data_IF_861423864152
#
_entry.id   IF_861423864152
#
_cell.length_a   1.000
_cell.length_b   1.000
_cell.length_c   1.000
_cell.angle_alpha   90.00
_cell.angle_beta   90.00
_cell.angle_gamma   90.00
#
_symmetry.space_group_name_H-M   'P 1'
#
loop_
_entity.id
_entity.type
_entity.pdbx_description
1 polymer ?
#
# COMPACT_ATOMS: atom_id res chain seq x y z
N UNK A 1 78.96 30.16 23.39
CA UNK A 1 78.23 30.36 22.56
C UNK A 1 78.11 29.28 21.88
N UNK A 2 77.41 28.12 21.82
CA UNK A 2 75.71 28.16 22.49
C UNK A 2 75.63 26.61 23.06
N UNK A 3 75.08 26.83 24.24
CA UNK A 3 74.03 25.37 24.40
C UNK A 3 73.45 24.41 23.61
N UNK A 4 73.60 23.23 23.42
CA UNK A 4 73.18 22.21 23.75
C UNK A 4 71.75 22.48 23.87
N UNK A 5 70.92 21.12 23.08
CA UNK A 5 69.17 20.48 23.14
C UNK A 5 69.49 19.42 23.06
N UNK A 6 69.41 18.22 23.31
CA UNK A 6 69.18 16.90 22.74
C UNK A 6 67.94 16.63 23.52
N UNK A 7 66.65 16.41 22.52
CA UNK A 7 65.98 15.06 22.66
C UNK A 7 65.42 14.88 21.79
N UNK A 8 64.28 13.19 21.75
CA UNK A 8 64.29 12.22 20.99
C UNK A 8 62.89 12.31 20.35
N UNK A 9 63.28 11.43 19.12
CA UNK A 9 62.00 10.84 18.01
C UNK A 9 60.87 10.41 18.80
N UNK A 10 59.75 10.41 18.94
CA UNK A 10 58.24 9.52 19.22
C UNK A 10 57.42 9.64 18.54
N UNK A 11 57.50 8.48 17.59
CA UNK A 11 56.38 7.85 16.55
C UNK A 11 54.81 7.55 17.60
N UNK A 12 54.08 8.47 17.25
CA UNK A 12 52.65 7.56 17.02
C UNK A 12 51.73 8.61 16.88
N UNK A 13 50.88 8.60 15.94
CA UNK A 13 49.88 9.48 15.59
C UNK A 13 49.16 8.72 14.67
N UNK A 14 48.17 8.17 15.34
CA UNK A 14 47.05 7.17 14.95
C UNK A 14 46.26 7.64 13.77
N UNK A 15 46.54 7.39 12.77
CA UNK A 15 45.46 7.68 11.45
C UNK A 15 44.48 7.23 11.70
N UNK A 16 43.48 8.16 12.26
CA UNK A 16 42.13 8.05 11.40
C UNK A 16 42.03 8.23 10.24
N UNK A 17 41.72 7.20 9.86
CA UNK A 17 41.12 6.76 8.47
C UNK A 17 39.73 7.53 8.14
N UNK A 18 39.61 8.39 7.59
CA UNK A 18 38.59 8.66 7.38
C UNK A 18 37.32 7.73 6.95
N UNK A 19 36.29 6.86 7.30
CA UNK A 19 35.73 6.38 7.05
C UNK A 19 35.06 6.71 5.45
N UNK A 20 35.50 5.90 4.51
CA UNK A 20 34.56 5.70 3.41
C UNK A 20 32.83 5.84 3.42
N UNK A 21 32.45 7.08 3.79
CA UNK A 21 31.29 7.46 3.06
C UNK A 21 30.69 7.05 1.56
N UNK A 22 30.49 5.64 1.56
CA UNK A 22 30.10 5.09 0.65
C UNK A 22 28.67 5.58 0.08
N UNK A 23 28.64 6.68 -0.56
CA UNK A 23 27.76 7.47 -1.40
C UNK A 23 27.35 6.93 -2.92
N UNK A 24 26.94 5.62 -2.60
CA UNK A 24 26.77 4.50 -3.49
C UNK A 24 25.40 4.06 -4.26
N UNK A 25 24.41 4.89 -3.12
CA UNK A 25 22.89 4.29 -2.90
C UNK A 25 22.39 5.07 -3.98
N UNK A 26 22.45 4.81 -5.48
CA UNK A 26 22.21 4.81 -6.20
C UNK A 26 22.27 3.58 -7.05
N UNK A 27 22.14 2.41 -6.64
CA UNK A 27 21.92 1.35 -7.60
C UNK A 27 22.17 1.03 -8.89
N UNK A 28 22.41 1.02 -10.01
CA UNK A 28 22.16 0.66 -10.97
C UNK A 28 21.47 -0.32 -11.47
N UNK A 29 20.25 -0.31 -11.75
CA UNK A 29 18.85 -1.23 -11.28
C UNK A 29 19.95 -2.44 -12.58
N UNK A 30 19.36 -3.30 -12.14
CA UNK A 30 20.09 -4.48 -13.13
C UNK A 30 19.58 -4.88 -14.67
N UNK A 31 20.31 -5.09 -15.73
CA UNK A 31 19.65 -4.79 -16.88
C UNK A 31 18.22 -5.99 -16.77
N UNK A 32 18.59 -7.26 -15.71
CA UNK A 32 17.47 -8.09 -16.23
C UNK A 32 16.22 -7.45 -15.37
N UNK A 33 16.41 -6.60 -13.85
CA UNK A 33 15.32 -5.68 -13.44
C UNK A 33 14.83 -4.68 -14.29
N UNK A 34 15.85 -4.25 -15.08
CA UNK A 34 14.95 -3.04 -16.29
C UNK A 34 13.88 -4.31 -17.37
N UNK A 35 14.33 -5.43 -17.83
CA UNK A 35 13.48 -6.61 -18.54
C UNK A 35 12.14 -6.63 -17.51
N UNK A 36 12.24 -6.92 -16.24
CA UNK A 36 11.33 -7.01 -15.36
C UNK A 36 9.76 -6.17 -15.68
N UNK A 37 10.63 -4.77 -15.36
CA UNK A 37 9.89 -3.92 -15.64
C UNK A 37 8.93 -3.46 -17.10
N UNK A 38 9.61 -3.37 -17.78
CA UNK A 38 9.37 -4.15 -19.41
C UNK A 38 8.63 -5.02 -19.65
N UNK A 39 8.45 -5.94 -19.44
CA UNK A 39 7.33 -7.31 -19.43
C UNK A 39 5.60 -6.68 -19.73
N UNK A 40 5.55 -6.96 -20.63
CA UNK A 40 4.11 -7.13 -21.14
C UNK A 40 2.91 -7.93 -20.63
N UNK A 41 2.12 -7.79 -20.23
CA UNK A 41 1.13 -8.73 -19.62
C UNK A 41 -0.16 -8.09 -20.59
N UNK A 42 -0.97 -8.18 -21.88
CA UNK A 42 -1.85 -7.45 -22.26
C UNK A 42 -3.34 -8.60 -21.79
N UNK A 43 -3.13 -9.28 -21.34
CA UNK A 43 -4.23 -10.11 -20.99
C UNK A 43 -4.68 -9.91 -19.36
N UNK A 44 -3.48 -9.31 -18.68
CA UNK A 44 -3.78 -8.99 -17.25
C UNK A 44 -4.72 -7.46 -17.33
N UNK A 45 -4.13 -6.76 -18.08
CA UNK A 45 -4.97 -5.28 -18.49
C UNK A 45 -6.58 -5.44 -19.17
N UNK A 46 -6.63 -6.92 -20.12
CA UNK A 46 -8.07 -6.66 -20.42
C UNK A 46 -8.42 -7.43 -19.50
N UNK A 47 -8.21 -8.16 -18.41
CA UNK A 47 -8.90 -8.85 -17.07
C UNK A 47 -9.26 -7.60 -16.24
N UNK A 48 -8.19 -6.34 -15.70
CA UNK A 48 -8.72 -5.82 -15.00
C UNK A 48 -9.49 -4.07 -15.64
N UNK A 49 -10.01 -4.15 -17.05
CA UNK A 49 -11.41 -3.94 -17.64
C UNK A 49 -12.55 -4.32 -17.19
N UNK A 50 -11.83 -5.52 -17.60
CA UNK A 50 -13.34 -6.78 -17.77
C UNK A 50 -13.63 -6.72 -16.20
N UNK A 51 -13.62 -7.22 -15.04
CA UNK A 51 -13.18 -6.84 -13.98
C UNK A 51 -13.75 -5.86 -13.76
N UNK A 52 -13.78 -4.72 -14.20
CA UNK A 52 -14.11 -3.13 -13.79
C UNK A 52 -13.39 -3.35 -12.75
N UNK A 53 -12.74 -3.29 -12.59
CA UNK A 53 -11.18 -2.48 -11.16
C UNK A 53 -10.90 -1.28 -11.83
N UNK A 54 -10.42 -0.80 -13.25
CA UNK A 54 -10.27 0.28 -13.58
C UNK A 54 -11.70 0.28 -14.86
N UNK A 55 -11.85 1.85 -15.57
CA UNK A 55 -12.43 1.94 -16.31
C UNK A 55 -11.45 2.03 -17.57
N UNK A 56 -11.06 2.31 -17.98
CA UNK A 56 -9.74 3.02 -18.78
C UNK A 56 -9.13 1.95 -18.83
N UNK A 57 -7.58 1.55 -20.49
CA UNK A 57 -7.27 0.84 -20.41
C UNK A 57 -5.48 1.48 -19.88
N UNK A 58 -5.77 3.05 -20.32
CA UNK A 58 -4.36 3.74 -19.31
C UNK A 58 -4.42 3.45 -18.25
N UNK A 59 -5.24 3.27 -16.99
CA UNK A 59 -5.65 3.34 -16.41
C UNK A 59 -4.86 1.69 -15.50
N UNK A 60 -5.17 1.28 -16.28
CA UNK A 60 -4.53 -0.59 -16.53
C UNK A 60 -3.39 -0.49 -16.76
N UNK A 61 -2.45 -0.13 -17.58
CA UNK A 61 -1.36 -0.11 -17.71
C UNK A 61 -0.90 0.83 -16.78
N UNK A 62 -1.14 1.73 -15.87
CA UNK A 62 -0.36 2.45 -15.17
C UNK A 62 -0.41 1.35 -13.65
N UNK A 63 -1.50 0.62 -13.75
CA UNK A 63 -1.82 -0.24 -12.56
C UNK A 63 -0.45 -1.40 -12.45
N UNK A 64 -0.49 -1.75 -13.39
CA UNK A 64 0.08 -2.78 -13.74
C UNK A 64 1.74 -2.29 -13.73
N UNK A 65 2.35 -1.49 -14.54
CA UNK A 65 3.55 -0.34 -14.38
C UNK A 65 3.75 -0.40 -12.83
N UNK A 66 3.18 -0.38 -12.00
CA UNK A 66 3.31 -0.19 -10.57
C UNK A 66 3.08 -1.79 -9.92
N UNK A 67 2.68 -2.36 -10.43
CA UNK A 67 2.77 -3.84 -9.66
C UNK A 67 4.31 -4.06 -10.23
N UNK A 68 5.01 -4.09 -11.27
CA UNK A 68 5.78 -4.64 -11.48
C UNK A 68 7.15 -3.58 -10.72
N UNK A 69 7.36 -2.56 -10.68
CA UNK A 69 7.83 -1.89 -9.86
C UNK A 69 8.16 -1.82 -8.33
N UNK A 70 6.33 -2.57 -7.61
CA UNK A 70 6.74 -2.53 -6.23
C UNK A 70 7.11 -4.48 -6.06
N UNK A 71 7.29 -5.55 -7.11
CA UNK A 71 7.87 -6.29 -7.31
C UNK A 71 9.33 -6.57 -7.34
N UNK A 72 9.93 -5.18 -8.05
CA UNK A 72 11.49 -5.08 -8.12
C UNK A 72 11.72 -4.52 -7.09
N UNK A 73 11.01 -3.47 -6.15
CA UNK A 73 11.31 -2.89 -5.02
C UNK A 73 10.97 -4.04 -4.08
N UNK A 74 10.46 -5.03 -3.90
CA UNK A 74 10.58 -6.41 -2.51
C UNK A 74 11.91 -7.06 -2.68
N UNK A 75 12.13 -7.30 -4.50
CA UNK A 75 13.03 -7.80 -4.17
C UNK A 75 14.67 -7.30 -3.81
N UNK A 76 14.83 -6.00 -4.49
CA UNK A 76 15.96 -5.54 -3.64
C UNK A 76 15.90 -4.90 -2.46
N UNK A 77 14.82 -4.81 -1.33
CA UNK A 77 14.35 -4.14 -0.22
C UNK A 77 14.92 -5.64 0.76
N UNK A 78 15.98 -6.15 0.98
CA UNK A 78 16.71 -7.11 1.54
C UNK A 78 16.41 -7.05 2.74
N UNK A 79 16.24 -5.60 3.18
CA UNK A 79 16.62 -5.49 4.77
C UNK A 79 15.47 -5.02 5.85
N UNK A 80 13.98 -4.96 5.00
CA UNK A 80 13.19 -4.20 5.25
C UNK A 80 11.68 -4.68 4.26
N UNK A 81 10.50 -5.47 5.03
CA UNK A 81 9.39 -5.68 4.28
C UNK A 81 8.75 -4.94 3.88
N UNK A 82 8.25 -4.77 2.61
CA UNK A 82 7.61 -3.33 1.99
C UNK A 82 6.18 -4.06 2.01
N UNK A 83 5.43 -3.31 2.23
CA UNK A 83 3.71 -3.72 2.58
C UNK A 83 3.40 -3.01 1.44
N UNK A 84 2.13 -3.72 1.15
CA UNK A 84 1.70 -3.15 -0.08
C UNK A 84 0.25 -1.99 0.59
N UNK A 85 0.63 -0.87 -0.01
CA UNK A 85 -0.50 0.06 0.81
C UNK A 85 -1.44 0.68 -0.43
N UNK A 86 -1.61 0.27 -1.16
CA UNK A 86 -2.81 0.66 -2.72
C UNK A 86 -3.69 -0.67 -2.89
N UNK A 87 -5.03 -0.72 -2.49
CA UNK A 87 -5.64 -1.60 -2.45
C UNK A 87 -6.00 -2.05 -4.16
N UNK A 88 -5.86 -0.49 -5.01
CA UNK A 88 -5.97 -0.62 -6.53
C UNK A 88 -4.49 -1.03 -7.41
N UNK A 89 -2.90 -1.19 -6.49
CA UNK A 89 -2.63 -1.47 -7.08
C UNK A 89 -2.37 -3.31 -6.64
N UNK A 90 -2.87 -3.82 -5.61
CA UNK A 90 -3.11 -5.41 -5.21
C UNK A 90 -3.88 -5.71 -6.21
N UNK A 91 -5.12 -5.14 -6.24
CA UNK A 91 -5.98 -5.79 -7.06
C UNK A 91 -5.65 -5.74 -8.67
N UNK A 92 -4.27 -5.36 -8.90
CA UNK A 92 -3.54 -5.29 -10.25
C UNK A 92 -2.92 -6.57 -10.14
N UNK A 93 -2.43 -6.65 -8.99
CA UNK A 93 -1.45 -7.80 -8.75
C UNK A 93 -1.62 -8.95 -8.29
N UNK A 94 -3.38 -9.17 -8.28
CA UNK A 94 -3.83 -10.58 -7.56
C UNK A 94 -4.41 -10.72 -9.35
N UNK A 95 -4.76 -10.00 -10.05
CA UNK A 95 -5.29 -10.12 -11.58
C UNK A 95 -4.00 -10.87 -11.76
N UNK A 96 -3.13 -10.58 -11.92
CA UNK A 96 -1.30 -10.98 -12.52
C UNK A 96 -1.50 -12.01 -12.12
N UNK A 97 -1.64 -12.52 -10.69
CA UNK A 97 -1.12 -13.91 -9.62
C UNK A 97 -2.07 -15.22 -10.59
N UNK A 98 -3.67 -14.53 -11.30
CA UNK A 98 -4.16 -15.64 -11.53
C UNK A 98 -3.85 -16.12 -13.09
N UNK A 99 -3.67 -15.45 -13.60
CA UNK A 99 -2.25 -16.35 -14.90
C UNK A 99 -1.17 -16.62 -14.26
N UNK A 100 -1.31 -17.81 -13.46
CA UNK A 100 -0.40 -18.92 -12.59
C UNK A 100 0.65 -19.30 -13.56
N UNK A 101 0.74 -19.47 -14.58
CA UNK A 101 1.68 -19.85 -15.40
C UNK A 101 2.70 -18.87 -16.10
N UNK A 102 1.91 -17.96 -16.52
CA UNK A 102 2.93 -16.43 -16.95
C UNK A 102 3.41 -15.39 -15.63
N UNK A 103 2.76 -16.13 -14.66
CA UNK A 103 3.37 -15.63 -13.49
C UNK A 103 4.44 -15.82 -13.02
N UNK A 104 3.96 -17.24 -12.72
CA UNK A 104 5.67 -18.63 -12.23
C UNK A 104 6.58 -18.26 -12.94
N UNK A 105 6.37 -17.93 -14.60
CA UNK A 105 7.30 -17.71 -15.35
C UNK A 105 8.26 -16.48 -15.34
N UNK A 106 7.38 -15.03 -15.04
CA UNK A 106 7.94 -13.67 -14.96
C UNK A 106 9.17 -14.17 -13.47
N UNK A 107 8.63 -14.55 -12.61
CA UNK A 107 8.76 -14.56 -11.37
C UNK A 107 10.19 -15.51 -11.68
N UNK A 108 10.53 -16.84 -11.70
CA UNK A 108 11.36 -17.32 -11.95
C UNK A 108 12.50 -16.31 -12.93
N UNK A 109 11.98 -16.30 -14.27
CA UNK A 109 12.87 -15.51 -15.28
C UNK A 109 13.08 -14.37 -14.41
N UNK A 110 12.57 -13.38 -14.12
CA UNK A 110 13.08 -12.05 -12.97
C UNK A 110 13.73 -12.45 -11.99
N UNK A 111 13.50 -12.71 -10.97
CA UNK A 111 13.64 -12.92 -9.65
C UNK A 111 14.38 -13.85 -9.01
N UNK A 112 14.44 -15.25 -10.00
CA UNK A 112 15.16 -16.70 -9.97
C UNK A 112 14.34 -17.65 -9.20
N UNK A 113 12.95 -16.69 -8.33
CA UNK A 113 11.50 -17.80 -7.73
C UNK A 113 10.01 -17.27 -8.17
N UNK A 114 9.39 -17.81 -7.31
CA UNK A 114 7.79 -17.46 -7.02
C UNK A 114 7.31 -16.21 -6.19
N UNK A 115 7.24 -15.11 -6.85
CA UNK A 115 7.21 -14.13 -5.67
C UNK A 115 5.92 -14.46 -4.93
N UNK A 116 5.33 -14.45 -3.20
CA UNK A 116 4.65 -14.99 -3.20
C UNK A 116 3.66 -13.74 -2.53
N UNK A 117 2.50 -14.10 -2.39
CA UNK A 117 1.19 -13.07 -2.24
C UNK A 117 0.46 -13.60 -1.14
N UNK A 118 0.44 -12.89 -0.01
CA UNK A 118 -0.43 -13.46 1.04
C UNK A 118 -1.31 -12.33 1.36
N UNK A 119 -3.02 -13.04 0.87
CA UNK A 119 -3.94 -12.00 0.65
C UNK A 119 -4.30 -11.53 1.67
N UNK A 120 -4.49 -10.14 1.79
CA UNK A 120 -5.38 -9.56 3.10
C UNK A 120 -6.90 -10.10 3.19
N UNK A 121 -6.71 -11.23 4.06
CA UNK A 121 -8.23 -11.19 4.28
C UNK A 121 -9.18 -10.49 5.22
N UNK A 122 -9.64 -9.75 4.29
CA UNK A 122 -10.95 -8.53 5.00
C UNK A 122 -11.82 -9.69 5.15
N UNK A 123 -12.11 -9.42 7.09
CA UNK A 123 -13.16 -10.45 7.34
C UNK A 123 -14.42 -9.60 7.08
N UNK A 124 -15.29 -10.47 6.31
CA UNK A 124 -16.72 -9.52 5.73
C UNK A 124 -17.50 -10.92 6.94
N UNK A 125 -18.22 -9.60 7.73
CA UNK A 125 -19.26 -9.49 9.00
C UNK A 125 -20.12 -10.91 8.75
N UNK A 126 -20.61 -11.07 7.33
CA UNK A 126 -21.50 -11.90 6.75
C UNK A 126 -20.96 -13.16 6.87
N UNK A 127 -19.54 -14.06 6.42
CA UNK A 127 -19.59 -15.27 6.37
C UNK A 127 -19.39 -15.86 7.60
N UNK A 128 -20.44 -16.33 8.24
CA UNK A 128 -19.91 -17.60 8.92
C UNK A 128 -19.48 -18.89 8.95
N UNK A 129 -18.30 -18.80 8.41
CA UNK A 129 -17.48 -19.53 8.44
C UNK A 129 -16.73 -19.98 9.56
N UNK A 130 -17.08 -21.30 9.97
CA UNK A 130 -16.54 -21.87 11.66
C UNK A 130 -15.01 -22.25 11.47
N UNK A 131 -14.01 -20.96 11.61
CA UNK A 131 -12.95 -21.46 11.61
C UNK A 131 -11.54 -20.14 12.38
N UNK A 132 -12.46 -19.79 13.29
CA UNK A 132 -11.66 -18.73 14.59
C UNK A 132 -11.90 -19.08 15.83
N UNK A 133 -11.59 -20.74 15.64
CA UNK A 133 -11.07 -21.64 17.07
C UNK A 133 -9.87 -22.00 16.90
N UNK A 134 -8.52 -21.54 18.01
CA UNK A 134 -7.70 -22.31 18.01
C UNK A 134 -6.75 -22.76 17.13
N UNK A 135 -5.82 -21.96 16.73
CA UNK A 135 -4.24 -22.12 16.57
C UNK A 135 -3.35 -21.34 17.13
N UNK A 136 -3.59 -22.02 18.77
CA UNK A 136 -2.48 -21.63 19.57
C UNK A 136 -1.07 -22.03 19.21
N UNK A 137 -1.25 -23.02 18.51
CA UNK A 137 0.12 -23.91 18.30
C UNK A 137 0.42 -23.82 16.67
N UNK A 138 0.37 -22.83 16.57
CA UNK A 138 1.11 -22.50 15.08
C UNK A 138 2.56 -22.60 15.51
N UNK A 139 3.39 -23.52 15.08
CA UNK A 139 4.97 -23.36 15.34
C UNK A 139 4.76 -21.71 14.29
N UNK A 140 5.77 -21.37 14.71
CA UNK A 140 6.38 -19.71 14.09
C UNK A 140 5.95 -19.69 12.75
N UNK A 141 5.57 -18.94 11.72
CA UNK A 141 5.98 -19.56 10.07
C UNK A 141 7.34 -19.21 9.86
N UNK A 142 7.52 -20.20 9.24
CA UNK A 142 8.61 -20.48 9.53
C UNK A 142 9.42 -19.41 8.35
N UNK A 143 10.50 -18.89 8.68
CA UNK A 143 11.37 -17.58 8.13
C UNK A 143 11.64 -18.22 6.62
N UNK A 144 10.85 -17.49 5.28
CA UNK A 144 11.07 -17.89 4.01
C UNK A 144 12.68 -17.16 3.48
N UNK A 145 13.10 -17.27 4.45
CA UNK A 145 15.18 -17.00 4.33
C UNK A 145 15.03 -17.30 5.85
N UNK A 146 16.66 -18.03 6.03
CA UNK A 146 16.91 -18.11 7.11
C UNK A 146 17.78 -17.10 7.71
N UNK A 147 17.06 -15.37 7.91
CA UNK A 147 16.86 -14.20 8.11
C UNK A 147 16.06 -13.86 8.98
N UNK A 148 16.51 -13.33 9.49
CA UNK A 148 15.20 -12.23 11.66
C UNK A 148 14.13 -12.10 10.65
N UNK A 149 12.98 -11.45 11.46
CA UNK A 149 11.81 -10.59 10.91
C UNK A 149 12.60 -9.40 10.32
N UNK A 150 12.50 -8.87 8.96
CA UNK A 150 12.74 -7.76 8.84
C UNK A 150 11.88 -6.59 9.18
N UNK A 151 12.21 -5.08 9.77
CA UNK A 151 10.78 -4.52 10.13
C UNK A 151 10.34 -4.51 9.16
N UNK A 152 8.84 -4.05 9.21
CA UNK A 152 7.54 -4.00 8.42
C UNK A 152 7.75 -2.43 8.21
N UNK A 153 7.92 -1.99 6.88
CA UNK A 153 7.77 -0.55 6.58
C UNK A 153 6.60 -0.08 6.67
N UNK A 154 6.78 1.51 7.03
CA UNK A 154 5.30 2.44 6.94
C UNK A 154 5.11 2.99 5.00
N UNK A 155 4.57 3.60 5.43
CA UNK A 155 4.06 4.10 4.23
C UNK A 155 4.96 5.32 3.15
N UNK A 156 5.78 6.04 4.86
CA UNK A 156 6.85 6.48 4.15
C UNK A 156 8.08 6.35 4.05
N UNK A 157 8.92 4.66 4.61
CA UNK A 157 9.69 4.00 4.36
C UNK A 157 9.68 3.47 2.96
N UNK A 158 8.30 3.44 2.18
CA UNK A 158 8.06 2.43 0.85
C UNK A 158 8.00 3.57 0.27
N UNK A 159 7.34 4.95 0.20
CA UNK A 159 7.61 6.11 -0.31
C UNK A 159 9.14 6.28 -1.10
N UNK A 160 10.04 6.55 -0.15
CA UNK A 160 11.42 7.50 0.15
C UNK A 160 11.94 6.21 -0.85
N UNK A 161 11.89 4.85 -0.52
CA UNK A 161 12.48 3.91 -1.27
C UNK A 161 11.87 4.09 -2.81
N UNK A 162 10.75 3.56 -2.79
CA UNK A 162 10.38 4.12 -4.17
C UNK A 162 11.23 4.94 -5.39
N UNK A 163 10.62 6.28 -4.83
CA UNK A 163 11.46 8.01 -5.24
C UNK A 163 13.10 7.43 -5.65
N UNK A 164 13.83 6.99 -4.33
CA UNK A 164 15.23 6.76 -4.13
C UNK A 164 15.55 5.80 -5.37
N UNK A 165 14.81 4.71 -5.61
CA UNK A 165 15.08 3.74 -6.96
C UNK A 165 14.88 4.01 -7.88
N UNK A 166 13.63 4.73 -8.43
CA UNK A 166 12.74 5.05 -9.76
C UNK A 166 13.23 6.38 -9.79
N UNK A 167 13.82 7.63 -9.48
CA UNK A 167 14.44 9.13 -9.49
C UNK A 167 12.93 9.95 -10.19
N UNK A 168 11.65 8.76 -9.32
CA UNK A 168 10.35 9.92 -9.70
C UNK A 168 9.65 9.41 -8.38
N UNK A 169 8.70 10.64 -8.28
CA UNK A 169 7.81 10.83 -7.40
C UNK A 169 7.00 9.97 -7.05
N UNK A 170 6.33 9.47 -6.04
CA UNK A 170 5.23 8.00 -6.12
C UNK A 170 4.08 9.09 -6.78
N UNK A 171 3.30 7.93 -8.20
CA UNK A 171 2.62 8.55 -8.92
C UNK A 171 1.27 8.41 -7.94
N UNK A 172 0.44 9.08 -8.68
CA UNK A 172 -1.18 9.01 -8.10
C UNK A 172 -1.41 7.96 -7.51
N UNK A 173 -1.59 6.73 -8.13
CA UNK A 173 -2.01 5.77 -8.45
C UNK A 173 -1.88 4.91 -7.23
N UNK A 174 -1.06 5.35 -6.12
CA UNK A 174 -0.65 4.71 -4.91
C UNK A 174 -1.78 5.24 -4.06
N UNK A 175 -2.63 6.45 -4.21
CA UNK A 175 -3.32 6.80 -3.48
C UNK A 175 -4.91 6.33 -3.95
N UNK A 176 -5.79 5.53 -3.61
CA UNK A 176 -6.72 4.84 -3.75
C UNK A 176 -7.77 5.85 -3.66
N UNK A 177 -7.97 6.98 -3.03
CA UNK A 177 -8.80 7.70 -3.26
C UNK A 177 -9.12 8.64 -4.61
N UNK A 178 -7.99 8.42 -5.71
CA UNK A 178 -8.10 8.68 -7.13
C UNK A 178 -9.25 7.53 -7.64
N UNK A 179 -9.06 6.84 -7.70
CA UNK A 179 -10.08 5.98 -8.18
C UNK A 179 -11.44 5.43 -7.75
N UNK A 180 -12.10 6.24 -6.75
CA UNK A 180 -13.11 6.13 -6.09
C UNK A 180 -14.57 7.16 -6.98
N UNK A 181 -14.94 5.78 -7.66
CA UNK A 181 -16.10 6.25 -9.13
C UNK A 181 -17.51 6.03 -8.01
N UNK A 182 -18.79 6.16 -8.90
CA UNK A 182 -19.86 6.27 -8.14
C UNK A 182 -20.50 4.23 -8.18
N UNK A 183 -18.80 3.72 -9.06
CA UNK A 183 -19.12 2.52 -9.46
C UNK A 183 -18.19 1.63 -8.25
N UNK A 184 -17.71 2.39 -7.67
CA UNK A 184 -16.42 1.26 -6.39
C UNK A 184 -17.43 1.02 -5.29
N UNK A 185 -16.86 -0.07 -5.02
CA UNK A 185 -17.40 -0.89 -3.87
C UNK A 185 -16.43 -0.16 -2.52
N UNK A 186 -17.27 0.14 -1.51
CA UNK A 186 -16.51 0.69 -0.45
C UNK A 186 -16.68 -0.33 0.44
N UNK A 187 -15.50 -0.47 2.07
CA UNK A 187 -15.70 -0.93 3.26
C UNK A 187 -15.16 0.20 4.14
N UNK A 188 -16.09 -0.43 5.11
CA UNK A 188 -15.85 0.39 6.65
C UNK A 188 -15.09 -0.32 7.09
N UNK A 189 -14.24 0.49 7.43
CA UNK A 189 -12.86 -0.19 8.10
C UNK A 189 -13.02 -0.23 9.32
N UNK A 190 -12.57 -1.69 9.72
CA UNK A 190 -13.13 -1.98 11.77
C UNK A 190 -12.18 -1.49 12.45
N UNK A 191 -11.01 -0.96 11.70
CA UNK A 191 -10.22 0.31 12.65
C UNK A 191 -10.42 1.10 13.19
N UNK A 192 -11.53 1.59 12.43
CA UNK A 192 -12.61 2.59 12.38
C UNK A 192 -13.31 2.74 13.82
N UNK A 193 -13.29 1.30 14.41
CA UNK A 193 -14.08 0.88 15.43
C UNK A 193 -15.75 1.54 15.42
N UNK A 194 -16.43 1.49 16.49
CA UNK A 194 -17.70 1.89 16.40
C UNK A 194 -17.81 3.12 15.83
N UNK A 195 -18.99 3.71 15.04
CA UNK A 195 -19.02 4.99 14.49
C UNK A 195 -20.70 5.21 15.16
N UNK A 196 -20.67 6.58 15.19
CA UNK A 196 -21.92 7.04 15.70
C UNK A 196 -22.25 8.65 14.89
N UNK A 197 -23.55 9.14 14.83
CA UNK A 197 -23.73 10.50 14.52
C UNK A 197 -23.90 11.68 15.46
N UNK A 198 -23.81 12.50 15.65
CA UNK A 198 -23.81 13.81 16.16
C UNK A 198 -24.49 14.71 15.23
N UNK A 199 -25.44 15.50 15.71
CA UNK A 199 -26.55 16.33 14.84
C UNK A 199 -26.20 17.69 15.51
N UNK A 200 -26.13 18.89 14.63
CA UNK A 200 -26.10 20.29 15.20
C UNK A 200 -26.99 20.40 14.34
N UNK A 201 -27.11 22.63 14.62
CA UNK A 201 -27.74 22.81 13.41
C UNK A 201 -27.49 22.89 11.91
N UNK A 202 -27.75 22.27 10.88
CA UNK A 202 -27.41 22.57 9.83
C UNK A 202 -26.52 21.30 9.18
N UNK A 203 -25.99 20.74 10.10
CA UNK A 203 -24.56 19.78 10.26
C UNK A 203 -24.78 18.51 10.99
N UNK A 204 -24.41 17.26 10.41
CA UNK A 204 -23.92 15.83 11.09
C UNK A 204 -22.54 15.89 11.11
N UNK A 205 -22.32 15.51 12.27
CA UNK A 205 -21.08 14.79 12.45
C UNK A 205 -20.72 13.02 13.02
N UNK A 206 -19.89 12.69 11.99
CA UNK A 206 -19.23 10.95 12.13
C UNK A 206 -18.56 10.77 13.23
N UNK A 207 -18.56 10.62 14.45
CA UNK A 207 -18.22 9.95 15.66
C UNK A 207 -17.40 9.11 15.91
N UNK A 208 -16.30 9.16 16.26
CA UNK A 208 -15.53 8.13 16.70
C UNK A 208 -16.20 7.34 18.51
N UNK A 209 -16.10 6.22 18.81
CA UNK A 209 -16.02 5.78 20.04
C UNK A 209 -16.00 6.73 21.28
N UNK A 210 -14.84 6.97 21.18
CA UNK A 210 -13.85 8.47 22.29
C UNK A 210 -15.02 9.71 21.52
N UNK A 211 -15.92 9.70 21.08
CA UNK A 211 -16.81 11.04 20.68
C UNK A 211 -15.75 12.02 19.98
N UNK A 212 -14.77 11.84 19.44
CA UNK A 212 -14.05 12.45 18.26
C UNK A 212 -14.61 12.73 17.12
N UNK A 213 -15.20 13.44 16.66
CA UNK A 213 -15.86 14.17 15.00
C UNK A 213 -14.45 13.37 14.13
N UNK A 214 -15.15 12.22 13.68
CA UNK A 214 -13.83 12.06 12.05
C UNK A 214 -14.29 13.14 11.08
N UNK A 215 -15.97 13.46 10.52
CA UNK A 215 -15.96 14.05 9.56
C UNK A 215 -17.09 14.74 10.26
N UNK A 216 -17.44 16.26 9.70
CA UNK A 216 -18.45 17.20 9.47
C UNK A 216 -18.89 17.13 8.29
N UNK A 217 -20.16 17.35 8.22
CA UNK A 217 -20.70 17.75 7.08
C UNK A 217 -21.94 18.54 7.22
N UNK A 218 -22.70 18.81 5.39
CA UNK A 218 -23.96 19.40 5.71
C UNK A 218 -25.16 18.16 5.99
N UNK A 219 -25.78 18.62 6.65
CA UNK A 219 -27.28 17.47 7.22
C UNK A 219 -27.84 16.50 5.80
N UNK A 220 -27.82 17.35 4.63
CA UNK A 220 -28.18 16.26 4.09
C UNK A 220 -27.36 15.39 2.96
N UNK A 221 -25.75 15.30 3.70
CA UNK A 221 -25.17 13.89 3.93
C UNK A 221 -25.54 12.88 5.34
N UNK A 222 -26.83 13.54 5.60
CA UNK A 222 -27.21 12.34 6.91
C UNK A 222 -27.75 10.97 6.71
N UNK A 223 -28.49 10.96 5.74
CA UNK A 223 -29.04 9.69 5.42
C UNK A 223 -27.88 8.67 4.85
N UNK A 224 -27.18 9.20 3.84
CA UNK A 224 -25.60 8.71 3.55
C UNK A 224 -24.54 8.07 4.92
N UNK A 225 -24.35 8.85 5.15
CA UNK A 225 -23.64 8.47 7.25
C UNK A 225 -24.60 7.20 7.21
N UNK A 226 -25.80 7.64 7.52
CA UNK A 226 -26.28 6.58 8.60
C UNK A 226 -26.33 5.17 7.70
N UNK A 227 -26.54 5.23 6.56
CA UNK A 227 -26.48 3.87 5.68
C UNK A 227 -24.87 3.58 5.54
N UNK A 228 -24.18 4.01 5.83
CA UNK A 228 -22.74 3.92 5.56
C UNK A 228 -22.43 2.87 7.05
N UNK A 229 -22.86 3.60 8.21
CA UNK A 229 -22.44 3.05 10.07
C UNK A 229 -23.26 1.54 9.58
N UNK A 230 -24.35 1.45 8.77
CA UNK A 230 -25.26 0.19 9.37
C UNK A 230 -25.08 -0.57 7.78
N UNK A 231 -24.44 -0.66 6.67
CA UNK A 231 -24.53 -1.31 6.00
C UNK A 231 -22.98 -2.37 5.84
N UNK A 232 -21.57 -1.66 6.30
CA UNK A 232 -20.28 -2.26 6.66
C UNK A 232 -19.44 -2.35 4.75
N UNK A 233 -20.10 -2.83 4.05
CA UNK A 233 -20.06 -2.45 2.45
C UNK A 233 -20.95 -2.00 1.25
N UNK A 234 -20.33 -1.04 1.10
CA UNK A 234 -21.47 -0.80 -0.15
C UNK A 234 -20.90 -0.35 -1.36
N UNK A 235 -21.63 -0.22 -2.68
CA UNK A 235 -21.43 0.46 -3.82
C UNK A 235 -21.39 2.59 -3.86
N UNK A 236 -20.72 3.32 -4.10
CA UNK A 236 -20.76 4.64 -3.94
C UNK A 236 -21.98 4.71 -4.92
N UNK A 237 -22.62 4.51 -6.00
CA UNK A 237 -24.28 4.76 -6.26
C UNK A 237 -25.37 4.28 -5.22
N UNK A 238 -25.38 3.88 -4.06
CA UNK A 238 -26.21 3.33 -3.41
C UNK A 238 -26.76 4.29 -2.50
N UNK A 239 -25.41 5.62 -1.79
CA UNK A 239 -25.47 6.34 -0.98
C UNK A 239 -26.99 6.78 -1.08
N UNK A 240 -27.66 7.20 0.33
CA UNK A 240 -28.95 8.00 -0.43
C UNK A 240 -29.11 9.63 0.02
N UNK A 241 -30.39 9.63 0.31
CA UNK A 241 -30.05 10.80 0.68
C UNK A 241 -30.27 12.45 -0.50
N UNK A 242 -30.30 11.79 -1.62
CA UNK A 242 -30.45 12.93 -2.94
C UNK A 242 -29.73 13.24 -3.37
N UNK A 243 -28.11 12.71 -3.11
CA UNK A 243 -26.09 13.28 -3.58
C UNK A 243 -26.68 13.11 -4.59
N UNK A 244 -25.66 14.09 -5.58
CA UNK A 244 -25.62 14.15 -6.74
C UNK A 244 -23.91 12.79 -6.88
N UNK A 245 -23.78 12.94 -7.91
CA UNK A 245 -22.70 11.26 -8.14
C UNK A 245 -21.40 12.46 -7.62
N UNK A 246 -20.89 13.57 -8.12
CA UNK A 246 -19.58 14.35 -7.49
C UNK A 246 -19.68 14.43 -5.92
N UNK A 247 -21.03 14.55 -5.50
CA UNK A 247 -21.47 14.80 -3.76
C UNK A 247 -21.03 13.29 -3.12
N UNK A 248 -21.17 12.37 -3.82
CA UNK A 248 -21.44 10.92 -3.01
C UNK A 248 -19.94 10.35 -3.21
N UNK A 249 -18.92 10.58 -4.28
CA UNK A 249 -17.71 10.69 -4.45
C UNK A 249 -16.89 11.26 -3.44
N UNK A 250 -17.51 12.55 -3.67
CA UNK A 250 -16.68 13.44 -2.40
C UNK A 250 -16.57 13.21 -0.99
N UNK A 251 -18.04 12.71 -0.67
CA UNK A 251 -18.29 12.47 0.37
C UNK A 251 -17.27 10.78 0.76
N UNK A 252 -17.22 10.04 0.31
CA UNK A 252 -16.32 8.39 -0.16
C UNK A 252 -15.14 8.77 0.06
N UNK A 253 -14.43 9.94 -0.85
CA UNK A 253 -13.32 10.31 -0.84
C UNK A 253 -12.45 10.94 0.62
N UNK A 254 -13.32 12.14 1.29
CA UNK A 254 -13.20 12.58 2.53
C UNK A 254 -13.08 11.24 3.52
N UNK A 255 -13.96 9.83 4.16
CA UNK A 255 -14.13 9.29 4.65
C UNK A 255 -12.77 7.90 4.43
N UNK A 256 -12.38 8.15 3.02
CA UNK A 256 -10.80 7.32 2.76
C UNK A 256 -10.02 8.29 3.36
N UNK A 257 -9.99 9.30 3.22
CA UNK A 257 -8.74 10.23 4.05
C UNK A 257 -9.06 9.86 5.70
N UNK A 258 -9.86 10.08 6.38
CA UNK A 258 -9.71 9.97 7.48
C UNK A 258 -10.19 8.30 8.13
N UNK A 259 -9.93 7.79 7.30
CA UNK A 259 -9.75 6.47 7.74
C UNK A 259 -11.02 5.34 8.19
N UNK A 260 -11.86 5.99 7.76
CA UNK A 260 -12.81 5.13 7.65
C UNK A 260 -13.57 4.32 6.92
N UNK A 261 -13.27 4.84 5.81
CA UNK A 261 -13.63 3.81 4.97
C UNK A 261 -12.28 3.49 4.22
N UNK A 262 -12.30 2.43 3.08
CA UNK A 262 -11.63 2.10 2.40
C UNK A 262 -11.88 1.64 0.88
N UNK A 263 -11.24 1.76 -0.05
CA UNK A 263 -11.68 0.86 -1.31
C UNK A 263 -11.39 -0.83 -1.31
N UNK A 264 -12.61 -1.24 -1.71
CA UNK A 264 -12.75 -2.56 -1.69
C UNK A 264 -12.00 -3.21 -2.76
N UNK A 265 -11.01 -4.23 -2.66
CA UNK A 265 -10.51 -5.10 -3.70
C UNK A 265 -11.00 -5.55 -4.92
#
# INVERSE_FOLDING_TARGET
MAISDNAPSLTDTSGITPAESNDSDAEVLDAHLREALAFEAPYVLDRLLSDRVVETRAQAEELFTEVKKYLVLCELSHDMVIGMYSEMVDAAWHAFILFTDQYADYGRRFFGRYPSHTPTIHSDPGHNGKRATEVKDRPPAIPVNGRGPGRKSTFTDFRERYEALFGQPLPDVWHDIGFITVNRRMLVDDRAGRLTLARSDGYVALCRTDSTAVLSVNDMAGAALQFIIAAGAFYVRELPGGLTDDEKIGLAQALVRSGVLKVAP
#
